data_IF_812279057977
#
_entry.id   IF_812279057977
#
_cell.length_a   1.000
_cell.length_b   1.000
_cell.length_c   1.000
_cell.angle_alpha   90.00
_cell.angle_beta   90.00
_cell.angle_gamma   90.00
#
_symmetry.space_group_name_H-M   'P 1'
#
loop_
_entity.id
_entity.type
_entity.pdbx_description
1 polymer ?
#
# COMPACT_ATOMS: atom_id res chain seq x y z
N UNK A 1 -1.99 -5.81 16.22
CA UNK A 1 -3.49 -5.17 15.55
C UNK A 1 -4.41 -5.56 16.20
N UNK A 2 -5.66 -5.32 15.84
CA UNK A 2 -6.86 -5.64 16.31
C UNK A 2 -7.87 -5.83 15.51
N UNK A 3 -7.95 -7.14 15.36
CA UNK A 3 -8.72 -8.40 14.31
C UNK A 3 -10.59 -7.73 14.21
N UNK A 4 -11.22 -7.82 15.69
CA UNK A 4 -12.59 -7.35 15.48
C UNK A 4 -12.79 -6.23 14.67
N UNK A 5 -11.96 -5.20 14.71
CA UNK A 5 -12.56 -3.64 14.78
C UNK A 5 -12.17 -3.89 13.13
N UNK A 6 -10.79 -4.24 12.81
CA UNK A 6 -10.94 -4.65 11.23
C UNK A 6 -11.94 -5.32 10.53
N UNK A 7 -12.71 -6.37 11.26
CA UNK A 7 -13.57 -7.07 10.32
C UNK A 7 -14.90 -6.33 10.64
N UNK A 8 -15.54 -5.51 11.30
CA UNK A 8 -16.56 -4.46 11.98
C UNK A 8 -16.30 -3.32 10.63
N UNK A 9 -14.99 -2.98 9.98
CA UNK A 9 -14.70 -2.14 9.28
C UNK A 9 -15.39 -2.33 7.78
N UNK A 10 -15.61 -1.57 6.87
CA UNK A 10 -16.70 -1.46 5.32
C UNK A 10 -15.61 -2.32 4.58
N UNK A 11 -16.14 -3.41 3.90
CA UNK A 11 -15.02 -3.72 2.77
C UNK A 11 -14.27 -2.82 1.91
N UNK A 12 -14.98 -1.68 1.67
CA UNK A 12 -14.31 -0.66 0.43
C UNK A 12 -14.07 0.76 1.50
N UNK A 13 -13.15 0.92 1.23
CA UNK A 13 -13.13 2.34 2.01
C UNK A 13 -13.72 3.55 1.27
N UNK A 14 -14.05 4.36 2.20
CA UNK A 14 -14.60 5.84 1.60
C UNK A 14 -13.20 6.80 1.56
N UNK A 15 -12.87 7.33 0.50
CA UNK A 15 -11.54 8.28 -0.06
C UNK A 15 -11.31 9.42 1.10
N UNK A 16 -12.17 9.91 1.87
CA UNK A 16 -12.71 10.85 2.68
C UNK A 16 -11.81 10.46 4.24
N UNK A 17 -12.40 9.65 4.77
CA UNK A 17 -11.81 8.16 5.81
C UNK A 17 -10.60 8.29 5.56
N UNK A 18 -9.82 7.82 4.44
CA UNK A 18 -8.55 7.06 4.14
C UNK A 18 -7.66 8.55 4.25
N UNK A 19 -7.74 9.68 3.67
CA UNK A 19 -7.36 11.36 3.59
C UNK A 19 -7.22 11.95 4.74
N UNK A 20 -8.59 12.25 5.62
CA UNK A 20 -8.47 13.38 6.40
C UNK A 20 -8.90 12.29 7.92
N UNK A 21 -9.24 11.21 8.22
CA UNK A 21 -9.23 10.24 9.29
C UNK A 21 -10.55 9.50 9.50
N UNK A 22 -11.35 8.72 10.22
CA UNK A 22 -12.62 8.72 10.37
C UNK A 22 -12.87 8.55 11.98
N UNK A 23 -13.96 8.49 12.38
CA UNK A 23 -14.33 8.13 13.56
C UNK A 23 -14.92 7.10 13.99
N UNK A 24 -15.49 6.84 12.58
CA UNK A 24 -16.87 5.51 12.25
C UNK A 24 -16.01 4.61 11.32
N UNK A 25 -15.08 4.39 10.77
CA UNK A 25 -13.98 3.21 10.34
C UNK A 25 -12.60 3.29 11.26
N UNK A 26 -12.97 2.21 11.78
CA UNK A 26 -11.46 1.83 12.57
C UNK A 26 -10.40 1.94 11.41
N UNK A 27 -10.12 0.87 10.70
CA UNK A 27 -9.06 0.57 10.15
C UNK A 27 -8.83 2.15 8.88
N UNK A 28 -9.89 2.57 8.36
CA UNK A 28 -9.15 3.94 7.83
C UNK A 28 -8.78 4.58 8.61
N UNK A 29 -9.33 4.88 10.10
CA UNK A 29 -8.68 5.94 10.74
C UNK A 29 -7.36 5.38 10.97
N UNK A 30 -6.93 4.32 11.27
CA UNK A 30 -5.88 3.22 11.93
C UNK A 30 -4.56 3.92 10.43
N UNK A 31 -4.46 3.51 9.76
CA UNK A 31 -4.35 3.54 8.13
C UNK A 31 -3.88 5.31 7.59
N UNK A 32 -5.01 6.58 7.49
CA UNK A 32 -4.74 7.74 7.26
C UNK A 32 -3.52 8.04 8.99
N UNK A 33 -3.86 7.56 10.00
CA UNK A 33 -2.74 8.02 10.97
C UNK A 33 -0.97 7.82 10.76
N UNK A 34 -0.94 6.16 10.52
CA UNK A 34 0.37 5.74 10.15
C UNK A 34 0.71 6.20 8.86
N UNK A 35 0.14 6.48 7.52
CA UNK A 35 -0.01 7.17 6.29
C UNK A 35 0.72 8.72 6.35
N UNK A 36 0.60 9.46 7.35
CA UNK A 36 0.69 10.83 7.42
C UNK A 36 1.64 11.13 8.30
N UNK A 37 2.52 9.70 9.15
CA UNK A 37 3.76 9.82 9.11
C UNK A 37 4.75 10.31 8.27
N UNK A 38 4.77 9.56 6.87
CA UNK A 38 5.19 9.85 6.08
C UNK A 38 5.26 10.95 5.10
N UNK A 39 6.18 11.36 4.50
CA UNK A 39 6.35 12.63 3.30
C UNK A 39 5.56 12.03 1.97
N UNK A 40 4.36 11.71 2.02
CA UNK A 40 3.46 11.21 1.06
C UNK A 40 2.94 12.11 0.70
N UNK A 41 2.83 12.43 -0.57
CA UNK A 41 1.69 13.48 -1.41
C UNK A 41 0.35 13.22 -1.34
N UNK A 42 -0.86 14.05 -1.89
CA UNK A 42 -1.99 13.99 -1.47
C UNK A 42 -2.17 12.06 -2.41
N UNK A 43 -2.45 12.23 -3.51
CA UNK A 43 -2.69 11.01 -4.47
C UNK A 43 -2.35 10.09 -3.90
N UNK A 44 -0.71 9.75 -3.72
CA UNK A 44 -0.24 8.75 -3.00
C UNK A 44 -0.89 8.39 -1.36
N UNK A 45 -1.37 9.27 -1.02
CA UNK A 45 -2.04 8.83 0.58
C UNK A 45 -3.26 7.99 0.20
N UNK A 46 -4.13 8.46 -0.84
CA UNK A 46 -5.45 8.08 -0.96
C UNK A 46 -5.00 7.05 -1.31
N UNK A 47 -4.47 6.97 -3.08
CA UNK A 47 -3.55 5.46 -3.63
C UNK A 47 -3.43 3.81 -2.62
N UNK A 48 -2.13 4.71 -2.09
CA UNK A 48 -1.33 3.78 -1.31
C UNK A 48 -2.49 3.19 0.07
N UNK A 49 -3.23 4.40 0.81
CA UNK A 49 -3.75 3.86 2.42
C UNK A 49 -5.22 2.88 1.31
N UNK A 50 -5.84 3.35 0.27
CA UNK A 50 -6.65 2.34 0.12
C UNK A 50 -6.33 0.64 -0.15
N UNK A 51 -5.12 1.09 -0.90
CA UNK A 51 -4.36 -0.23 -1.43
C UNK A 51 -3.99 -1.47 -0.06
N UNK A 52 -3.60 -0.56 0.75
CA UNK A 52 -3.82 -1.32 2.31
C UNK A 52 -4.55 -1.43 3.00
N UNK A 53 -5.67 -0.77 2.75
CA UNK A 53 -7.01 -0.79 3.34
C UNK A 53 -7.59 -2.34 2.48
N UNK A 54 -7.56 -2.77 1.75
CA UNK A 54 -7.85 -3.87 0.92
C UNK A 54 -6.93 -5.12 1.25
N UNK A 55 -5.70 -4.95 1.73
CA UNK A 55 -4.91 -6.15 1.47
C UNK A 55 -5.05 -6.44 3.53
N UNK A 56 -5.15 -4.99 3.98
CA UNK A 56 -5.12 -5.69 5.36
C UNK A 56 -6.72 -6.33 5.83
N UNK A 57 -7.98 -6.19 4.98
CA UNK A 57 -9.14 -6.80 4.69
C UNK A 57 -8.81 -8.31 4.48
N UNK A 58 -8.33 -8.46 3.87
CA UNK A 58 -8.14 -9.28 2.57
C UNK A 58 -7.49 -10.67 3.93
N UNK A 59 -6.23 -9.98 4.74
CA UNK A 59 -5.34 -10.48 5.47
C UNK A 59 -6.01 -10.79 6.82
N UNK A 60 -7.04 -9.72 7.12
CA UNK A 60 -7.68 -10.84 8.30
C UNK A 60 -8.93 -11.68 7.93
N UNK A 61 -9.56 -11.64 6.68
CA UNK A 61 -10.61 -12.23 6.83
C UNK A 61 -10.32 -12.77 5.05
N UNK A 62 -9.56 -13.79 4.72
CA UNK A 62 -9.60 -14.17 3.53
C UNK A 62 -10.59 -15.28 3.17
N UNK A 63 -11.36 -14.57 1.73
CA UNK A 63 -12.31 -14.94 1.58
C UNK A 63 -12.14 -14.81 -0.21
N UNK A 64 -12.79 -15.45 -0.94
CA UNK A 64 -12.75 -15.38 -2.10
C UNK A 64 -13.03 -13.93 -2.94
N UNK A 65 -14.15 -13.07 -1.99
CA UNK A 65 -14.43 -11.71 -2.43
C UNK A 65 -13.45 -10.73 -1.88
N UNK A 66 -12.78 -10.84 -0.76
CA UNK A 66 -11.68 -10.22 -0.24
C UNK A 66 -10.22 -9.80 -1.14
N UNK A 67 -10.07 -11.57 -1.56
CA UNK A 67 -9.31 -11.97 -2.48
C UNK A 67 -8.82 -11.06 -3.38
N UNK A 68 -9.80 -10.74 -4.31
CA UNK A 68 -10.34 -10.50 -5.86
C UNK A 68 -10.42 -9.13 -5.56
N UNK A 69 -10.38 -8.49 -4.84
CA UNK A 69 -10.28 -6.80 -4.29
C UNK A 69 -9.12 -6.80 -4.23
N UNK A 70 -7.72 -7.46 -3.89
CA UNK A 70 -6.15 -6.68 -3.94
C UNK A 70 -5.92 -7.16 -5.20
N UNK A 71 -5.28 -6.34 -5.80
CA UNK A 71 -4.29 -6.19 -6.77
C UNK A 71 -3.31 -6.95 -6.79
N UNK A 72 -3.28 -7.43 -7.99
CA UNK A 72 -2.40 -8.96 -8.44
C UNK A 72 -0.88 -8.46 -8.01
N UNK A 73 -0.20 -7.67 -7.94
CA UNK A 73 1.50 -7.04 -7.48
C UNK A 73 1.21 -7.26 -5.87
N UNK A 74 -0.10 -6.73 -5.45
CA UNK A 74 -0.06 -7.02 -3.91
C UNK A 74 0.01 -8.46 -3.35
N UNK A 75 -0.57 -9.20 -4.06
CA UNK A 75 -1.00 -10.92 -3.77
C UNK A 75 -0.19 -11.51 -2.89
N UNK A 76 0.20 -12.34 -1.90
CA UNK A 76 1.31 -12.76 -1.42
C UNK A 76 2.44 -14.30 -2.97
N UNK A 77 3.52 -12.87 -2.70
CA UNK A 77 4.52 -14.08 -3.50
C UNK A 77 5.06 -15.40 -2.42
N UNK A 78 5.30 -16.77 -3.27
CA UNK A 78 5.97 -17.96 -2.47
C UNK A 78 6.88 -17.84 -1.30
N UNK A 79 7.77 -16.62 -1.97
CA UNK A 79 8.59 -15.88 -0.53
C UNK A 79 7.93 -15.16 0.61
N UNK A 80 7.04 -14.84 0.65
CA UNK A 80 6.28 -14.16 1.78
C UNK A 80 5.24 -15.48 2.33
N UNK A 81 5.71 -16.81 2.10
CA UNK A 81 4.67 -17.82 2.73
C UNK A 81 6.05 -18.99 2.97
N UNK A 82 7.21 -18.50 3.06
CA UNK A 82 8.40 -19.69 3.61
C UNK A 82 9.13 -18.84 4.46
N UNK A 83 9.39 -17.54 4.34
CA UNK A 83 9.99 -16.84 5.23
C UNK A 83 9.73 -15.68 6.16
N UNK A 84 9.99 -16.21 7.46
CA UNK A 84 9.02 -15.50 8.71
C UNK A 84 9.86 -13.75 8.46
N UNK A 85 8.76 -12.76 8.28
CA UNK A 85 9.48 -11.46 7.99
C UNK A 85 8.76 -10.31 8.97
N UNK A 86 8.37 -9.19 8.86
CA UNK A 86 8.12 -8.04 9.13
C UNK A 86 6.75 -7.67 8.76
N UNK A 87 5.48 -7.94 9.09
CA UNK A 87 4.52 -7.13 8.27
C UNK A 87 4.44 -6.13 7.60
N UNK A 88 4.98 -5.61 7.50
CA UNK A 88 5.67 -3.94 6.68
C UNK A 88 5.83 -4.37 5.17
N UNK A 89 6.86 -5.67 5.28
CA UNK A 89 6.91 -6.07 3.95
C UNK A 89 6.39 -6.12 2.61
N UNK A 90 5.25 -6.72 3.41
CA UNK A 90 3.97 -6.84 2.47
C UNK A 90 3.39 -5.71 2.10
N UNK A 91 3.40 -4.66 2.34
CA UNK A 91 2.88 -3.25 1.92
C UNK A 91 3.66 -2.91 0.74
N UNK A 92 5.05 -3.07 0.25
CA UNK A 92 5.54 -3.03 -0.84
C UNK A 92 4.87 -3.49 -1.90
N UNK A 93 5.06 -2.44 -2.84
CA UNK A 93 3.87 -2.26 -4.04
C UNK A 93 4.58 -3.28 -4.93
N UNK A 94 6.16 -3.38 -5.06
CA UNK A 94 7.21 -4.22 -6.07
C UNK A 94 6.89 -5.70 -5.28
N UNK A 95 6.10 -6.55 -6.35
CA UNK A 95 6.85 -7.67 -5.65
C UNK A 95 8.24 -8.33 -5.56
N UNK A 96 8.77 -7.82 -7.05
CA UNK A 96 10.76 -7.89 -6.89
C UNK A 96 11.52 -7.08 -5.31
N UNK A 97 10.92 -6.02 -5.21
CA UNK A 97 11.41 -5.42 -4.22
C UNK A 97 11.28 -6.31 -2.76
N UNK A 98 9.74 -6.92 -2.75
CA UNK A 98 9.67 -7.81 -1.62
C UNK A 98 10.39 -9.32 -1.55
N UNK A 99 10.51 -9.63 -2.84
CA UNK A 99 11.13 -10.45 -2.71
C UNK A 99 12.43 -10.58 -2.26
N UNK A 100 13.33 -9.85 -2.80
CA UNK A 100 14.78 -9.66 -2.19
C UNK A 100 15.03 -8.69 -1.58
N UNK A 101 14.17 -8.10 -0.64
CA UNK A 101 13.94 -7.75 1.26
C UNK A 101 14.01 -9.08 1.74
N UNK A 102 12.98 -9.89 1.27
CA UNK A 102 13.10 -11.24 2.25
C UNK A 102 14.03 -12.05 2.07
N UNK A 103 14.89 -12.48 0.90
CA UNK A 103 15.83 -13.09 1.40
C UNK A 103 17.36 -12.41 1.65
N UNK A 104 17.02 -11.05 1.74
CA UNK A 104 17.99 -10.69 2.51
C UNK A 104 18.26 -10.35 4.09
N UNK A 105 16.92 -10.89 4.56
CA UNK A 105 16.78 -10.94 5.81
C UNK A 105 16.65 -12.53 6.05
N UNK A 106 16.01 -13.53 5.15
CA UNK A 106 16.17 -15.28 5.22
C UNK A 106 17.75 -15.36 5.48
N UNK A 107 18.60 -14.67 4.99
CA UNK A 107 20.29 -14.68 4.80
C UNK A 107 20.88 -14.66 6.58
N UNK A 108 20.19 -13.47 7.55
CA UNK A 108 20.54 -13.50 8.51
C UNK A 108 20.08 -14.33 9.84
N UNK A 109 21.28 -14.67 10.24
CA UNK A 109 20.77 -15.50 11.53
C UNK A 109 19.98 -14.74 12.91
N UNK A 110 20.01 -13.58 12.70
CA UNK A 110 18.74 -12.78 13.66
C UNK A 110 17.87 -12.32 13.41
N UNK A 111 17.71 -12.68 12.01
CA UNK A 111 16.57 -12.38 11.13
C UNK A 111 16.14 -10.94 11.52
N UNK A 112 16.94 -9.94 11.60
CA UNK A 112 17.00 -8.24 11.49
C UNK A 112 17.72 -7.75 10.55
N UNK A 113 16.70 -6.77 10.18
CA UNK A 113 17.11 -5.88 8.80
C UNK A 113 17.67 -4.41 9.57
N UNK A 114 19.12 -4.21 9.85
CA UNK A 114 19.03 -2.73 9.98
C UNK A 114 19.33 -1.73 8.62
N UNK A 115 18.78 -0.75 8.72
CA UNK A 115 18.22 -0.01 8.01
C UNK A 115 16.98 -0.31 7.34
N UNK A 116 15.93 -1.02 7.86
CA UNK A 116 14.53 -1.12 7.01
C UNK A 116 13.70 0.51 7.66
N UNK A 117 13.87 0.89 9.08
CA UNK A 117 13.16 2.27 8.70
C UNK A 117 13.25 3.54 7.72
N UNK A 118 14.84 3.13 7.31
CA UNK A 118 15.41 4.36 6.34
C UNK A 118 15.11 4.09 4.52
N UNK A 119 15.14 2.72 4.51
CA UNK A 119 14.18 1.73 3.54
C UNK A 119 12.99 2.35 3.14
N UNK A 120 12.14 2.05 4.28
CA UNK A 120 10.46 2.48 3.82
C UNK A 120 10.68 4.27 3.74
N UNK A 121 10.91 4.75 4.76
CA UNK A 121 10.99 5.89 4.72
C UNK A 121 11.40 6.65 3.33
N UNK A 122 12.38 5.84 2.73
CA UNK A 122 12.93 6.12 1.37
C UNK A 122 11.94 6.47 0.05
N UNK A 123 11.29 4.86 0.54
CA UNK A 123 10.15 4.13 -0.36
C UNK A 123 8.91 5.17 0.04
N UNK A 124 8.35 5.41 0.66
CA UNK A 124 7.58 6.68 0.59
C UNK A 124 7.46 7.78 0.49
N UNK A 125 8.62 8.44 0.01
CA UNK A 125 9.11 9.54 -0.56
C UNK A 125 9.35 9.10 -1.98
N UNK A 126 9.43 8.01 -2.64
CA UNK A 126 10.19 7.84 -3.95
C UNK A 126 8.87 7.00 -4.57
N UNK A 127 7.74 6.40 -3.83
CA UNK A 127 6.97 6.09 -4.86
C UNK A 127 5.46 6.75 -5.25
N UNK A 128 5.40 6.99 -6.56
CA UNK A 128 4.84 7.74 -7.02
C UNK A 128 4.33 7.16 -7.98
N UNK A 129 2.96 7.96 -7.41
CA UNK A 129 1.60 7.52 -8.73
C UNK A 129 1.94 8.52 -10.21
N UNK A 130 1.42 7.39 -11.60
CA UNK A 130 1.67 8.39 -12.81
C UNK A 130 0.45 8.66 -12.89
N UNK A 131 -0.19 9.88 -12.44
CA UNK A 131 -1.37 10.67 -12.58
C UNK A 131 -0.93 12.08 -12.83
N UNK A 132 -1.65 13.21 -13.45
CA UNK A 132 -1.84 14.26 -13.91
C UNK A 132 -1.85 15.08 -12.98
N UNK A 133 -0.48 16.17 -13.14
CA UNK A 133 -0.69 17.13 -11.82
C UNK A 133 -1.84 18.30 -12.25
N UNK A 134 -2.12 18.29 -10.82
CA UNK A 134 -3.57 19.41 -10.75
C UNK A 134 -4.95 18.44 -11.36
N UNK A 135 -5.16 17.22 -11.38
CA UNK A 135 -6.35 16.57 -11.82
C UNK A 135 -6.83 15.77 -10.45
N UNK A 136 -7.93 16.03 -10.64
CA UNK A 136 -8.64 15.89 -9.32
C UNK A 136 -8.69 14.30 -8.65
N UNK A 137 -8.71 13.47 -7.87
CA UNK A 137 -8.72 12.18 -7.32
C UNK A 137 -9.86 11.64 -7.09
N UNK A 138 -10.84 12.64 -6.41
CA UNK A 138 -11.99 12.43 -5.93
C UNK A 138 -13.18 13.08 -6.92
N UNK A 139 -14.38 12.85 -6.69
CA UNK A 139 -15.55 13.28 -6.98
C UNK A 139 -16.47 12.89 -6.59
N UNK A 140 -17.54 14.25 -7.00
CA UNK A 140 -18.77 13.81 -5.97
C UNK A 140 -19.81 12.29 -6.50
N UNK A 141 -20.02 11.40 -5.98
CA UNK A 141 -21.26 10.57 -6.42
C UNK A 141 -22.38 11.13 -5.93
N UNK A 142 -23.24 11.21 -7.28
CA UNK A 142 -24.97 11.68 -6.82
C UNK A 142 -25.12 13.01 -6.68
N UNK A 143 -26.33 13.34 -6.14
CA UNK A 143 -26.49 14.44 -5.44
C UNK A 143 -26.34 14.85 -4.06
N UNK A 144 -25.91 13.50 -3.08
CA UNK A 144 -26.30 13.00 -1.73
C UNK A 144 -24.67 13.85 -1.01
N UNK A 145 -23.66 14.50 -1.73
CA UNK A 145 -22.74 14.63 -1.61
C UNK A 145 -21.68 13.83 -0.94
N UNK A 146 -21.68 12.79 -0.94
CA UNK A 146 -20.55 11.47 -0.73
C UNK A 146 -19.73 11.54 -1.73
N UNK A 147 -18.24 11.57 -1.31
CA UNK A 147 -17.33 11.47 -2.72
C UNK A 147 -17.05 10.13 -2.80
N UNK A 148 -16.62 9.73 -3.86
CA UNK A 148 -15.70 8.60 -4.61
C UNK A 148 -14.52 9.00 -5.21
N UNK A 149 -14.01 7.83 -4.97
CA UNK A 149 -12.66 8.30 -6.05
C UNK A 149 -12.74 8.28 -7.54
N UNK A 150 -12.26 8.96 -8.02
CA UNK A 150 -12.08 8.36 -10.07
C UNK A 150 -12.24 7.10 -10.18
N UNK A 151 -12.70 6.48 -11.31
CA UNK A 151 -12.55 5.68 -11.97
C UNK A 151 -11.31 5.80 -12.50
N UNK A 152 -11.17 6.79 -13.39
CA UNK A 152 -9.01 6.74 -13.87
C UNK A 152 -8.49 6.59 -13.36
N UNK A 153 -8.47 7.40 -12.00
CA UNK A 153 -7.51 7.24 -11.11
C UNK A 153 -7.05 5.70 -10.34
N UNK A 154 -8.34 5.18 -9.90
CA UNK A 154 -8.59 4.07 -9.00
C UNK A 154 -8.18 2.76 -10.15
N UNK A 155 -8.18 3.17 -11.55
CA UNK A 155 -7.60 1.81 -12.49
C UNK A 155 -6.08 2.43 -12.21
N UNK A 156 -5.85 3.49 -12.64
CA UNK A 156 -3.94 3.75 -12.61
C UNK A 156 -3.86 3.31 -11.28
N UNK A 157 -3.37 3.16 -9.96
CA UNK A 157 -2.98 3.12 -8.70
C UNK A 157 -3.54 1.39 -8.40
N UNK A 158 -4.45 0.29 -9.09
CA UNK A 158 -4.97 -0.62 -9.13
C UNK A 158 -3.99 -1.84 -9.99
N UNK A 159 -2.99 -0.99 -10.82
CA UNK A 159 -2.31 -1.47 -12.41
C UNK A 159 -1.06 -1.08 -11.09
N UNK A 160 0.27 -1.74 -11.25
CA UNK A 160 1.46 -1.43 -11.29
C UNK A 160 2.23 -0.52 -11.68
N UNK A 161 2.17 -0.19 -13.18
CA UNK A 161 2.54 0.34 -14.31
C UNK A 161 2.36 1.83 -14.15
N UNK A 162 0.74 1.95 -13.20
CA UNK A 162 0.46 3.36 -12.67
C UNK A 162 1.28 3.36 -11.39
N UNK A 163 2.61 3.11 -11.02
CA UNK A 163 3.20 3.65 -9.88
C UNK A 163 4.68 3.73 -10.82
N UNK A 164 5.46 4.35 -9.98
CA UNK A 164 6.87 4.76 -10.18
C UNK A 164 7.91 4.71 -9.34
N UNK A 165 8.84 4.62 -9.49
CA UNK A 165 10.06 4.90 -8.52
C UNK A 165 10.98 5.82 -9.17
N UNK A 166 11.14 6.96 -7.94
CA UNK A 166 12.15 8.04 -8.52
C UNK A 166 13.72 7.06 -9.02
N UNK A 167 14.52 7.93 -9.68
CA UNK A 167 15.66 8.15 -9.73
C UNK A 167 16.65 7.84 -8.47
N UNK A 168 15.84 8.59 -6.99
CA UNK A 168 17.38 8.92 -6.36
C UNK A 168 17.22 7.19 -5.27
N UNK A 169 15.67 6.21 -5.30
CA UNK A 169 15.09 5.34 -4.53
C UNK A 169 16.07 3.91 -5.77
N UNK A 170 15.95 4.27 -7.09
CA UNK A 170 16.85 3.26 -8.05
C UNK A 170 18.26 3.55 -7.59
N UNK A 171 19.06 4.78 -7.34
CA UNK A 171 20.56 4.66 -7.41
C UNK A 171 20.52 4.34 -6.09
N UNK A 172 19.84 4.80 -4.75
CA UNK A 172 20.32 3.75 -3.44
C UNK A 172 20.14 2.63 -3.63
N UNK A 173 19.13 1.96 -3.95
CA UNK A 173 18.49 0.13 -3.40
C UNK A 173 18.39 -0.22 -4.93
N UNK A 174 19.32 -0.42 -5.78
CA UNK A 174 19.18 -0.67 -7.20
C UNK A 174 19.43 -2.23 -7.39
N UNK A 175 19.80 -2.94 -5.75
CA UNK A 175 20.20 -4.56 -5.34
C UNK A 175 18.69 -5.06 -4.79
N UNK A 176 17.84 -3.71 -4.67
CA UNK A 176 16.55 -4.44 -4.52
C UNK A 176 15.41 -4.30 -5.81
N UNK A 177 16.38 -3.95 -6.58
CA UNK A 177 15.38 -3.90 -7.81
C UNK A 177 16.08 -5.12 -9.30
N UNK A 178 16.85 -5.70 -8.34
CA UNK A 178 17.35 -7.55 -9.47
C UNK A 178 16.43 -7.70 -10.19
N UNK A 179 16.38 -8.30 -11.00
CA UNK A 179 15.06 -8.77 -12.08
C UNK A 179 13.92 -8.07 -12.20
N UNK A 180 14.63 -6.45 -12.36
CA UNK A 180 13.05 -5.55 -12.99
C UNK A 180 13.76 -5.82 -14.26
N UNK A 181 13.39 -6.11 -15.35
CA UNK A 181 13.45 -5.96 -16.55
C UNK A 181 12.11 -5.17 -17.69
#
# INVERSE_FOLDING_TARGET
SDPDNILKSPSIPNPIDILFGSKTNYLANKIHRAVRRGRVAEPERLAYGWLLYLYSKWRINPTKESYDLVPEFLKPIPEQITINHPPIFDMILWPVIRCNLLHKIGDREDRTFVGLEEIFDTFSCCAKIRWPWGKEIIEPSGQDGIFQVRTEFLDTFTKLEGWGLTSHFISTYGDLLDGFD
#
